data_IF_966743882775
#
_entry.id   IF_966743882775
#
_cell.length_a   1.000
_cell.length_b   1.000
_cell.length_c   1.000
_cell.angle_alpha   90.00
_cell.angle_beta   90.00
_cell.angle_gamma   90.00
#
_symmetry.space_group_name_H-M   'P 1'
#
loop_
_entity.id
_entity.type
_entity.pdbx_description
1 polymer ?
#
# COMPACT_ATOMS: atom_id res chain seq x y z
N UNK A 1 0.70 8.22 -16.36
CA UNK A 1 -0.10 8.94 -16.10
C UNK A 1 0.39 10.15 -15.26
N UNK A 2 0.81 11.04 -15.81
CA UNK A 2 1.38 11.99 -14.79
C UNK A 2 0.57 12.91 -13.55
N UNK A 3 -1.31 12.93 -14.10
CA UNK A 3 -1.95 13.72 -13.77
C UNK A 3 -2.65 12.82 -12.58
N UNK A 4 -2.54 11.83 -12.07
CA UNK A 4 -2.89 10.92 -10.88
C UNK A 4 -1.69 10.80 -10.23
N UNK A 5 -0.57 10.82 -10.50
CA UNK A 5 0.56 10.78 -9.50
C UNK A 5 0.73 12.09 -9.13
N UNK A 6 0.20 13.26 -9.53
CA UNK A 6 0.20 14.37 -9.13
C UNK A 6 -0.28 15.17 -8.38
N UNK A 7 -2.03 14.08 -8.20
CA UNK A 7 -2.58 14.50 -7.30
C UNK A 7 -2.67 13.41 -6.05
N UNK A 8 -1.81 12.35 -6.38
CA UNK A 8 -1.76 11.50 -4.95
C UNK A 8 -0.01 12.34 -4.14
N UNK A 9 0.28 12.90 -5.43
CA UNK A 9 1.28 13.71 -4.27
C UNK A 9 1.21 14.95 -3.75
N UNK A 10 0.40 15.43 -4.52
CA UNK A 10 -0.24 16.47 -3.73
C UNK A 10 -1.03 16.60 -2.42
N UNK A 11 -1.51 15.13 -2.26
CA UNK A 11 -2.61 14.40 -1.41
C UNK A 11 -1.77 14.59 -0.38
N UNK A 12 -0.22 13.46 -0.51
CA UNK A 12 0.83 13.07 0.52
C UNK A 12 1.54 14.44 0.54
N UNK A 13 1.61 15.60 0.79
CA UNK A 13 2.56 16.83 0.54
C UNK A 13 1.02 17.53 1.45
N UNK A 14 -0.11 17.32 1.34
CA UNK A 14 -1.08 17.68 2.54
C UNK A 14 -1.33 16.89 3.82
N UNK A 15 -1.11 15.72 3.81
CA UNK A 15 -1.35 15.32 5.27
C UNK A 15 -0.19 15.05 5.76
N UNK A 16 1.07 14.98 5.04
CA UNK A 16 2.40 15.43 6.21
C UNK A 16 2.42 16.70 6.77
N UNK A 17 1.67 17.74 6.28
CA UNK A 17 1.82 19.28 6.69
C UNK A 17 1.09 19.23 8.25
N UNK A 18 0.10 18.49 8.16
CA UNK A 18 -0.40 18.56 9.85
C UNK A 18 -0.86 17.36 10.51
N UNK A 19 -0.57 17.62 11.76
CA UNK A 19 -0.45 16.30 13.06
C UNK A 19 -1.53 15.73 13.47
N UNK A 20 -3.12 16.34 12.71
CA UNK A 20 -3.82 15.49 12.99
C UNK A 20 -4.11 14.44 11.97
N UNK A 21 -3.95 14.89 10.72
CA UNK A 21 -4.16 13.37 9.78
C UNK A 21 -2.96 12.83 9.67
N UNK A 22 -1.74 12.83 10.43
CA UNK A 22 -1.19 11.69 10.15
C UNK A 22 -1.30 10.55 11.34
N UNK A 23 -2.33 10.37 11.77
CA UNK A 23 -2.83 8.83 11.83
C UNK A 23 -3.63 8.56 10.99
N UNK A 24 -3.93 9.22 9.95
CA UNK A 24 -4.34 8.09 8.28
C UNK A 24 -3.62 8.05 7.15
N UNK A 25 -2.53 8.55 7.93
CA UNK A 25 -0.96 8.59 6.88
C UNK A 25 -0.85 7.03 6.36
N UNK A 26 -0.90 5.70 7.15
CA UNK A 26 -0.34 4.91 7.36
C UNK A 26 -1.77 3.97 5.55
N UNK A 27 -3.31 4.73 6.07
CA UNK A 27 -4.55 3.71 5.21
C UNK A 27 -3.94 4.57 3.69
N UNK A 28 -3.59 6.14 3.70
CA UNK A 28 -2.96 6.37 2.57
C UNK A 28 -1.69 6.06 1.81
N UNK A 29 -1.00 5.99 2.25
CA UNK A 29 -0.06 4.92 2.02
C UNK A 29 -0.15 3.47 1.68
N UNK A 30 -1.13 2.96 2.15
CA UNK A 30 -1.62 1.41 1.73
C UNK A 30 -2.30 1.59 0.17
N UNK A 31 -3.71 2.98 0.19
CA UNK A 31 -3.93 2.97 -0.86
C UNK A 31 -2.67 3.52 -1.93
N UNK A 32 -2.43 4.30 -1.84
CA UNK A 32 -0.99 4.62 -3.12
C UNK A 32 -0.26 3.54 -3.56
N UNK A 33 0.40 2.75 -2.22
CA UNK A 33 1.32 1.16 -3.06
C UNK A 33 0.00 0.28 -3.68
N UNK A 34 -1.30 0.34 -3.34
CA UNK A 34 -1.84 -0.72 -3.83
C UNK A 34 -2.37 -0.09 -5.80
N UNK A 35 -2.36 1.11 -5.91
CA UNK A 35 -2.45 1.63 -7.00
C UNK A 35 -1.44 2.07 -7.88
N UNK A 36 -0.25 2.19 -7.25
CA UNK A 36 0.83 2.73 -8.23
C UNK A 36 1.79 1.99 -7.57
N UNK A 37 2.96 1.57 -7.94
CA UNK A 37 4.53 1.29 -7.58
C UNK A 37 4.94 1.98 -7.03
N UNK A 38 5.77 1.77 -6.05
CA UNK A 38 6.69 2.45 -5.05
C UNK A 38 7.91 3.40 -5.62
N UNK A 39 7.94 4.44 -5.67
CA UNK A 39 8.97 5.55 -6.34
C UNK A 39 10.74 4.89 -5.51
N UNK A 40 10.83 4.56 -4.96
CA UNK A 40 12.30 4.00 -4.13
C UNK A 40 12.52 2.69 -4.22
N UNK A 41 13.85 2.47 -6.07
CA UNK A 41 14.10 1.82 -5.82
C UNK A 41 15.37 1.70 -5.42
N UNK A 42 16.13 0.40 -5.14
CA UNK A 42 17.25 0.26 -5.18
C UNK A 42 18.74 0.84 -6.39
N UNK A 43 19.47 1.62 -5.70
CA UNK A 43 20.21 2.30 -7.00
C UNK A 43 21.61 1.32 -7.07
N UNK A 44 22.21 1.27 -6.04
CA UNK A 44 23.53 0.54 -5.61
C UNK A 44 23.61 -0.63 -5.24
N UNK A 45 24.27 -1.41 -4.96
CA UNK A 45 24.70 -2.59 -4.69
C UNK A 45 23.82 -3.10 -3.85
N UNK A 46 23.13 -4.69 -4.51
CA UNK A 46 22.26 -5.62 -3.86
C UNK A 46 23.39 -7.28 -3.97
N UNK A 47 22.86 -8.12 -2.74
CA UNK A 47 23.54 -8.86 -3.14
C UNK A 47 22.71 -10.05 -4.33
N UNK A 48 21.43 -10.14 -3.76
CA UNK A 48 20.35 -10.65 -4.76
C UNK A 48 19.23 -9.54 -4.85
N UNK A 49 18.76 -9.19 -6.60
CA UNK A 49 17.37 -8.32 -7.12
C UNK A 49 16.57 -9.27 -7.10
N UNK A 50 15.56 -8.92 -6.64
CA UNK A 50 14.31 -9.77 -6.98
C UNK A 50 13.65 -8.73 -7.83
N UNK A 51 13.10 -8.86 -8.78
CA UNK A 51 11.72 -8.43 -9.28
C UNK A 51 10.25 -8.11 -9.13
N UNK A 52 10.27 -8.49 -7.84
CA UNK A 52 8.71 -8.50 -6.51
C UNK A 52 9.21 -7.51 -5.75
N UNK A 53 7.80 -6.80 -6.33
CA UNK A 53 7.89 -5.72 -5.61
C UNK A 53 6.81 -6.30 -4.38
N UNK A 54 7.95 -6.23 -3.00
CA UNK A 54 7.45 -6.86 -1.81
C UNK A 54 5.91 -6.60 -1.23
N UNK A 55 5.52 -4.60 -0.85
CA UNK A 55 4.65 -4.50 -0.29
C UNK A 55 3.29 -4.63 -1.27
N UNK A 56 3.53 -5.09 -2.93
CA UNK A 56 2.42 -5.35 -3.62
C UNK A 56 1.92 -6.08 -3.62
N UNK A 57 3.04 -7.71 -3.46
CA UNK A 57 2.48 -8.68 -3.44
C UNK A 57 1.74 -8.82 -1.68
N UNK A 58 1.87 -8.51 -0.95
CA UNK A 58 1.61 -8.22 0.69
C UNK A 58 0.46 -7.86 0.25
N UNK A 59 -0.23 -6.71 -0.08
CA UNK A 59 -1.62 -6.60 -0.34
C UNK A 59 -2.21 -7.36 -0.87
N UNK A 60 -2.28 -7.98 -2.11
CA UNK A 60 -2.39 -8.80 -2.78
C UNK A 60 -3.00 -10.21 -1.59
N UNK A 61 -1.99 -10.59 -0.96
CA UNK A 61 -2.32 -11.85 0.15
C UNK A 61 -3.34 -11.02 1.05
N UNK A 62 -3.49 -9.76 1.18
CA UNK A 62 -4.48 -9.59 2.08
C UNK A 62 -5.62 -9.52 2.17
N UNK A 63 -5.59 -8.90 0.37
CA UNK A 63 -7.20 -9.16 -0.63
C UNK A 63 -7.54 -10.40 -0.78
N UNK A 64 -6.52 -11.19 -1.10
CA UNK A 64 -6.86 -12.58 -1.04
C UNK A 64 -7.48 -13.35 0.00
N UNK A 65 -7.34 -13.00 1.35
CA UNK A 65 -7.56 -13.23 3.12
C UNK A 65 -8.41 -12.79 3.32
N UNK A 66 -9.13 -11.91 2.72
CA UNK A 66 -10.82 -10.84 3.54
C UNK A 66 -11.74 -12.05 3.02
N UNK A 67 -11.78 -12.33 1.91
CA UNK A 67 -12.87 -12.96 1.76
C UNK A 67 -12.69 -15.16 2.62
N UNK A 68 -11.47 -15.28 2.97
CA UNK A 68 -11.23 -16.50 3.22
C UNK A 68 -11.81 -16.24 5.08
N UNK A 69 -11.82 -14.98 6.11
CA UNK A 69 -11.60 -14.30 6.94
C UNK A 69 -13.22 -14.27 7.08
N UNK A 70 -13.73 -13.68 6.28
CA UNK A 70 -15.11 -13.57 6.58
C UNK A 70 -16.07 -14.75 6.36
N UNK A 71 -15.50 -15.88 5.68
CA UNK A 71 -16.23 -17.33 5.31
C UNK A 71 -16.24 -17.94 7.03
N UNK A 72 -14.40 -17.50 7.23
CA UNK A 72 -14.35 -18.38 8.40
C UNK A 72 -15.43 -17.97 10.16
N UNK A 73 -15.54 -16.53 9.53
CA UNK A 73 -16.25 -16.09 10.75
C UNK A 73 -17.37 -16.23 10.90
N UNK A 74 -18.12 -16.69 9.32
CA UNK A 74 -19.57 -16.52 9.02
C UNK A 74 -19.85 -18.25 9.31
N UNK A 75 -18.89 -19.12 8.93
CA UNK A 75 -18.71 -20.82 10.09
C UNK A 75 -18.14 -21.21 11.18
N UNK A 76 -17.46 -20.32 12.02
CA UNK A 76 -17.11 -20.66 13.12
C UNK A 76 -18.39 -20.05 14.07
N UNK A 77 -19.12 -19.08 13.89
CA UNK A 77 -19.82 -19.18 14.56
C UNK A 77 -21.14 -20.18 15.23
N UNK A 78 -20.74 -21.00 14.97
CA UNK A 78 -21.94 -21.84 15.74
C UNK A 78 -21.65 -22.50 16.53
#
# INVERSE_FOLDING_TARGET
>A
MKLLRNIFDNVHHKLESNEKTKKFWPLIDAFDTLMFTPKDVTEKGSHIRDAIDLKRTMMLVITAMIPCLLFGIYNAGY
#
